data_IF_180805003469
#
_entry.id   IF_180805003469
#
_cell.length_a   1.000
_cell.length_b   1.000
_cell.length_c   1.000
_cell.angle_alpha   90.00
_cell.angle_beta   90.00
_cell.angle_gamma   90.00
#
_symmetry.space_group_name_H-M   'P 1'
#
loop_
_entity.id
_entity.type
_entity.pdbx_description
1 polymer ?
#
# COMPACT_ATOMS: atom_id res chain seq x y z
N UNK A 1 -16.34 28.53 -16.03
CA UNK A 1 -14.72 28.24 -15.32
C UNK A 1 -14.71 27.02 -15.85
N UNK A 2 -13.21 26.52 -16.17
CA UNK A 2 -12.66 25.72 -16.68
C UNK A 2 -12.51 24.82 -15.16
N UNK A 3 -13.21 23.41 -15.12
CA UNK A 3 -12.76 23.15 -13.89
C UNK A 3 -11.31 22.36 -14.11
N UNK A 4 -10.43 22.85 -13.13
CA UNK A 4 -9.12 22.57 -13.10
C UNK A 4 -8.46 21.26 -12.47
N UNK A 5 -7.84 20.21 -13.29
CA UNK A 5 -7.66 19.20 -12.56
C UNK A 5 -6.32 18.90 -11.58
N UNK A 6 -6.48 18.61 -11.20
CA UNK A 6 -5.14 17.81 -10.23
C UNK A 6 -4.56 16.22 -9.98
N UNK A 7 -3.55 16.44 -10.41
CA UNK A 7 -2.82 14.86 -10.02
C UNK A 7 -2.48 14.39 -8.73
N UNK A 8 -2.56 13.69 -8.24
CA UNK A 8 -2.64 13.13 -6.96
C UNK A 8 -1.84 11.73 -6.72
N UNK A 9 -1.21 11.00 -5.65
CA UNK A 9 -0.73 10.19 -5.46
C UNK A 9 -2.33 9.34 -4.73
N UNK A 10 -2.60 8.19 -5.43
CA UNK A 10 -3.69 7.27 -4.31
C UNK A 10 -2.97 6.15 -3.24
N UNK A 11 -3.07 6.08 -2.36
CA UNK A 11 -2.34 5.04 -1.67
C UNK A 11 -3.76 4.55 0.03
N UNK A 12 -3.10 4.04 0.78
CA UNK A 12 -3.67 3.57 2.24
C UNK A 12 -3.88 4.89 3.09
N UNK A 13 -4.89 5.19 3.53
CA UNK A 13 -5.07 6.12 4.72
C UNK A 13 -4.08 5.26 6.30
N UNK A 14 -4.08 4.26 6.45
CA UNK A 14 -2.71 3.31 6.84
C UNK A 14 -1.36 4.22 6.93
N UNK A 15 -1.49 4.13 5.58
CA UNK A 15 0.03 4.53 5.56
C UNK A 15 0.52 6.11 5.73
N UNK A 16 -0.44 6.77 5.61
CA UNK A 16 0.16 7.88 5.94
C UNK A 16 -0.27 8.34 7.30
N UNK A 17 -0.49 7.05 8.01
CA UNK A 17 -1.12 7.97 9.49
C UNK A 17 0.14 8.37 9.99
N UNK A 18 1.52 8.01 10.15
CA UNK A 18 2.81 8.35 10.32
C UNK A 18 3.04 9.96 10.39
N UNK A 19 2.49 10.43 9.52
CA UNK A 19 2.67 11.69 8.45
C UNK A 19 1.54 12.89 9.60
N UNK A 20 0.43 12.26 10.50
CA UNK A 20 0.02 13.36 10.79
C UNK A 20 0.17 13.14 12.35
N UNK A 21 -0.21 14.50 13.53
CA UNK A 21 0.10 14.58 14.73
C UNK A 21 -0.41 13.47 15.57
N UNK A 22 0.33 13.13 16.64
CA UNK A 22 -0.46 12.30 17.34
C UNK A 22 -0.11 10.71 17.15
N UNK A 23 0.89 10.18 15.82
CA UNK A 23 1.00 9.58 15.54
C UNK A 23 1.87 8.80 16.85
N UNK A 24 1.91 7.17 17.56
CA UNK A 24 2.79 6.83 17.95
C UNK A 24 3.39 5.17 17.66
N UNK A 25 4.57 4.96 17.84
CA UNK A 25 5.61 3.62 17.66
C UNK A 25 5.32 2.95 18.86
N UNK A 26 4.83 1.59 19.59
CA UNK A 26 4.78 0.93 20.87
C UNK A 26 5.91 0.40 20.45
N UNK A 27 6.55 -0.85 21.32
CA UNK A 27 7.51 -1.57 21.54
C UNK A 27 6.62 -2.93 21.75
N UNK A 28 7.01 -4.30 21.40
CA UNK A 28 6.37 -5.47 22.28
C UNK A 28 7.71 -6.44 22.24
N UNK A 29 7.60 -6.96 23.41
CA UNK A 29 8.78 -8.05 22.88
C UNK A 29 7.97 -9.06 22.79
N UNK A 30 8.93 -9.75 21.72
CA UNK A 30 8.63 -10.82 20.70
C UNK A 30 9.55 -12.00 21.32
N UNK A 31 9.32 -13.46 21.53
CA UNK A 31 9.66 -14.24 22.31
C UNK A 31 9.93 -14.35 20.78
N UNK A 32 11.37 -14.99 20.77
CA UNK A 32 11.89 -15.86 19.16
C UNK A 32 12.12 -17.40 19.62
N UNK A 33 12.07 -18.58 19.04
CA UNK A 33 12.21 -20.05 19.43
C UNK A 33 13.86 -19.94 20.17
N UNK A 34 14.17 -20.15 21.40
CA UNK A 34 15.49 -20.55 22.22
C UNK A 34 15.31 -19.33 22.74
N UNK A 35 14.30 -18.75 24.31
CA UNK A 35 14.17 -18.18 25.19
C UNK A 35 15.00 -16.49 24.95
N UNK A 36 15.16 -15.96 23.24
CA UNK A 36 15.55 -15.00 23.50
C UNK A 36 14.19 -13.66 22.93
N UNK A 37 14.42 -12.77 23.61
CA UNK A 37 13.18 -11.92 23.24
C UNK A 37 13.83 -10.96 22.50
N UNK A 38 13.04 -10.76 21.74
CA UNK A 38 13.53 -9.57 20.36
C UNK A 38 12.40 -8.46 20.56
N UNK A 39 12.46 -7.25 20.52
CA UNK A 39 11.88 -5.90 20.79
C UNK A 39 11.87 -5.75 19.27
N UNK A 40 10.32 -6.15 19.16
CA UNK A 40 10.04 -5.68 17.44
C UNK A 40 9.08 -4.08 17.88
N UNK A 41 8.72 -3.15 16.94
CA UNK A 41 8.26 -2.03 16.88
C UNK A 41 6.81 -2.34 16.52
N UNK A 42 5.94 -2.19 17.07
CA UNK A 42 4.56 -2.12 16.66
C UNK A 42 3.34 -0.75 16.80
N UNK A 43 2.32 -0.24 15.86
CA UNK A 43 1.84 0.60 15.67
C UNK A 43 0.81 0.49 17.41
N UNK A 44 1.04 1.78 17.74
CA UNK A 44 0.52 2.57 19.37
C UNK A 44 -0.31 2.93 19.01
N UNK A 45 -1.73 3.04 19.80
CA UNK A 45 -2.35 3.92 20.07
C UNK A 45 -1.58 5.42 19.81
N UNK A 46 -2.90 6.03 18.66
CA UNK A 46 -2.67 7.47 18.91
C UNK A 46 -2.67 8.25 19.95
N UNK A 47 -2.39 9.55 20.73
CA UNK A 47 -3.04 10.41 21.33
C UNK A 47 -3.91 10.57 21.43
N UNK A 48 -4.84 10.68 22.30
CA UNK A 48 -5.97 11.13 22.52
C UNK A 48 -6.57 12.20 22.05
N UNK A 49 -7.55 12.32 21.30
CA UNK A 49 -7.72 13.83 20.99
C UNK A 49 -6.70 14.74 19.94
N UNK A 50 -5.60 13.95 19.77
CA UNK A 50 -4.74 14.66 18.58
C UNK A 50 -5.20 14.73 17.11
N UNK A 51 -4.57 15.27 16.47
CA UNK A 51 -4.61 15.56 15.11
C UNK A 51 -5.32 14.25 14.38
N UNK A 52 -4.12 13.09 14.77
CA UNK A 52 -4.46 11.70 14.32
C UNK A 52 -5.65 11.10 14.84
N UNK A 53 -6.11 11.50 16.07
CA UNK A 53 -7.19 10.75 16.36
C UNK A 53 -8.30 11.12 16.15
N UNK A 54 -8.53 12.30 15.52
CA UNK A 54 -9.65 12.85 15.06
C UNK A 54 -9.52 12.22 13.13
N UNK A 55 -8.71 12.47 12.52
CA UNK A 55 -8.52 11.92 11.27
C UNK A 55 -8.70 10.69 11.25
N UNK A 56 -8.27 9.37 12.06
CA UNK A 56 -8.86 8.35 12.31
C UNK A 56 -10.46 7.95 12.20
N UNK A 57 -11.50 9.05 12.87
CA UNK A 57 -12.76 8.91 13.03
C UNK A 57 -13.12 9.78 11.69
N UNK A 58 -12.54 10.89 11.58
CA UNK A 58 -13.53 11.81 10.32
C UNK A 58 -13.08 11.37 9.08
N UNK A 59 -12.18 11.29 8.54
CA UNK A 59 -10.97 11.79 8.12
C UNK A 59 -9.88 12.55 7.98
N UNK A 60 -9.14 12.88 6.51
CA UNK A 60 -8.70 13.96 6.31
C UNK A 60 -9.66 14.70 5.33
N UNK A 61 -9.51 16.50 5.06
CA UNK A 61 -10.34 17.28 4.56
C UNK A 61 -9.29 18.00 3.74
N UNK A 62 -9.47 18.12 1.97
CA UNK A 62 -8.90 19.37 1.53
C UNK A 62 -8.59 20.51 1.85
N UNK A 63 -9.78 21.33 2.90
CA UNK A 63 -10.18 22.49 3.32
C UNK A 63 -8.77 22.48 4.52
N UNK A 64 -9.04 21.56 5.04
CA UNK A 64 -7.70 21.74 6.28
C UNK A 64 -6.22 20.84 5.61
N UNK A 65 -5.95 20.69 4.15
CA UNK A 65 -4.94 20.75 3.47
C UNK A 65 -3.26 21.12 4.03
N UNK A 66 -3.45 22.04 4.09
CA UNK A 66 -2.32 23.26 4.51
C UNK A 66 -1.67 23.08 5.79
N UNK A 67 -2.74 22.20 6.72
CA UNK A 67 -2.20 21.51 8.24
C UNK A 67 -1.85 20.32 8.15
N UNK A 68 -1.72 19.26 7.09
CA UNK A 68 -1.13 18.56 6.62
C UNK A 68 0.34 18.19 6.89
N UNK A 69 0.82 17.40 6.99
CA UNK A 69 2.37 17.59 6.91
C UNK A 69 2.79 16.85 5.97
N UNK A 70 3.96 16.87 5.24
CA UNK A 70 4.56 15.75 4.18
C UNK A 70 4.81 14.09 4.91
N UNK A 71 4.29 13.87 4.05
CA UNK A 71 4.25 12.48 4.71
C UNK A 71 5.75 11.86 3.79
N UNK A 72 6.60 11.37 4.69
CA UNK A 72 7.93 10.51 3.97
C UNK A 72 8.05 9.29 3.03
N UNK A 73 8.92 8.95 2.24
CA UNK A 73 8.77 8.12 1.22
C UNK A 73 8.61 6.92 2.76
N UNK A 74 7.46 5.66 2.39
CA UNK A 74 7.86 4.65 3.83
C UNK A 74 9.21 3.90 3.36
N UNK A 75 10.34 3.96 2.78
CA UNK A 75 11.43 3.33 2.97
C UNK A 75 12.28 4.07 3.98
N UNK A 76 12.00 5.42 4.63
CA UNK A 76 12.58 5.68 5.00
C UNK A 76 12.38 5.10 6.60
N UNK A 77 11.62 4.72 7.01
CA UNK A 77 11.28 4.07 8.34
C UNK A 77 12.53 2.85 8.40
N UNK A 78 13.14 2.25 7.22
CA UNK A 78 13.82 1.41 7.15
C UNK A 78 15.61 1.93 7.02
N UNK A 79 15.66 3.01 6.65
CA UNK A 79 16.87 3.51 5.69
C UNK A 79 18.18 3.43 6.88
N UNK A 80 17.77 3.47 8.19
CA UNK A 80 19.15 3.39 8.93
C UNK A 80 19.43 1.51 8.86
N UNK A 81 18.60 0.91 8.82
CA UNK A 81 18.91 -0.57 8.60
C UNK A 81 19.06 -1.50 7.28
N UNK A 82 18.35 -0.64 6.64
CA UNK A 82 18.90 -0.71 4.58
C UNK A 82 20.49 -0.40 4.63
N UNK A 83 21.08 0.83 5.26
CA UNK A 83 22.38 1.45 5.02
C UNK A 83 23.52 0.48 5.67
N UNK A 84 23.13 -0.35 7.12
CA UNK A 84 23.48 -1.00 7.91
C UNK A 84 23.67 -2.48 7.23
N UNK A 85 23.30 -2.79 6.42
CA UNK A 85 23.04 -3.94 5.71
C UNK A 85 23.64 -3.82 4.77
N UNK A 86 23.59 -2.52 3.57
CA UNK A 86 24.49 -2.32 2.39
C UNK A 86 25.82 -2.34 2.89
N UNK A 87 26.43 -1.93 4.31
CA UNK A 87 27.78 -1.32 4.50
C UNK A 87 28.53 -3.13 4.79
N UNK A 88 27.65 -4.05 5.44
CA UNK A 88 28.32 -5.46 5.81
C UNK A 88 29.16 -6.14 4.44
N UNK A 89 28.49 -6.03 3.28
CA UNK A 89 29.21 -6.91 2.15
C UNK A 89 30.37 -5.98 1.85
N UNK A 90 30.50 -4.74 2.20
CA UNK A 90 31.68 -3.41 2.00
C UNK A 90 32.71 -3.79 3.03
N UNK A 91 32.30 -4.22 3.79
CA UNK A 91 33.57 -3.96 5.06
C UNK A 91 34.46 -5.69 5.04
N UNK A 92 33.10 -6.76 4.57
CA UNK A 92 34.06 -8.44 4.64
C UNK A 92 34.57 -8.61 3.06
N UNK A 93 34.64 -7.36 2.18
CA UNK A 93 35.44 -7.70 0.52
C UNK A 93 36.17 -6.60 0.41
N UNK A 94 37.61 -6.81 -0.08
CA UNK A 94 38.78 -5.94 -0.58
C UNK A 94 37.35 -4.70 -0.83
N UNK A 95 37.52 -2.90 -0.69
CA UNK A 95 36.87 -1.78 -1.54
C UNK A 95 37.26 -2.16 -3.42
N UNK A 96 38.32 -2.61 -4.05
CA UNK A 96 38.79 -3.35 -5.20
C UNK A 96 37.67 -3.84 -5.97
N UNK A 97 37.03 -4.85 -4.96
CA UNK A 97 36.43 -5.60 -5.96
C UNK A 97 34.69 -5.88 -6.26
N UNK A 98 34.23 -4.57 -5.80
CA UNK A 98 32.59 -3.81 -6.27
C UNK A 98 32.51 -2.82 -6.34
N UNK A 99 32.92 -1.62 -6.90
CA UNK A 99 32.63 -0.38 -7.10
C UNK A 99 31.22 0.22 -6.92
N UNK A 100 30.15 -0.86 -7.34
CA UNK A 100 28.88 -0.34 -7.64
C UNK A 100 27.98 -1.04 -6.21
N UNK A 101 29.01 -1.51 -5.49
CA UNK A 101 28.12 -1.52 -4.10
C UNK A 101 27.96 -0.36 -3.56
N UNK A 102 29.16 0.49 -3.37
CA UNK A 102 29.98 1.73 -2.38
C UNK A 102 29.39 2.46 -2.90
N UNK A 103 29.01 2.83 -4.44
CA UNK A 103 28.21 3.60 -5.33
C UNK A 103 26.75 3.74 -4.76
N UNK A 104 26.14 2.64 -5.22
CA UNK A 104 24.72 2.26 -4.40
C UNK A 104 24.26 2.96 -3.03
N UNK A 105 25.09 2.93 -2.46
CA UNK A 105 25.36 2.47 -0.77
C UNK A 105 25.39 4.57 -0.97
N UNK A 106 26.12 5.31 -1.24
CA UNK A 106 26.12 6.54 -1.38
C UNK A 106 25.04 7.21 -1.98
N UNK A 107 24.46 6.63 -2.98
CA UNK A 107 23.21 7.49 -3.57
C UNK A 107 22.29 7.15 -3.01
N UNK A 108 21.93 5.97 -2.20
CA UNK A 108 21.31 6.04 -0.83
C UNK A 108 21.08 7.19 0.26
N UNK A 109 22.67 7.03 1.01
CA UNK A 109 23.05 8.54 1.51
C UNK A 109 22.63 9.55 1.10
N UNK A 110 23.60 10.04 -0.02
CA UNK A 110 22.86 11.11 -0.71
C UNK A 110 21.41 11.35 -0.92
N UNK A 111 20.47 10.62 -0.67
CA UNK A 111 19.14 10.93 -1.07
C UNK A 111 18.39 11.48 0.12
N UNK A 112 18.54 10.58 1.13
CA UNK A 112 18.21 11.43 2.52
C UNK A 112 18.68 12.37 2.99
N UNK A 113 20.15 12.65 2.61
CA UNK A 113 21.04 13.80 3.55
C UNK A 113 20.44 15.01 2.43
N UNK A 114 19.97 14.77 1.49
CA UNK A 114 19.36 15.90 0.54
C UNK A 114 17.78 16.00 0.80
N UNK A 115 17.56 15.58 1.62
CA UNK A 115 16.02 15.90 1.80
C UNK A 115 15.01 15.70 1.09
N UNK A 116 14.74 14.09 0.14
CA UNK A 116 14.62 13.73 -0.73
C UNK A 116 13.34 12.45 -0.82
N UNK A 117 13.57 12.73 0.56
CA UNK A 117 12.52 11.53 1.58
C UNK A 117 10.79 12.17 1.57
N UNK A 118 10.72 13.34 0.96
CA UNK A 118 8.73 13.90 1.78
C UNK A 118 8.27 13.22 0.06
N UNK A 119 7.55 12.18 0.01
CA UNK A 119 6.61 11.92 -1.15
C UNK A 119 6.16 13.58 -1.67
N UNK A 120 5.32 13.53 -0.56
CA UNK A 120 4.31 14.76 -0.66
C UNK A 120 3.70 14.95 0.21
N UNK A 121 2.34 15.84 0.26
CA UNK A 121 1.11 16.44 1.69
C UNK A 121 0.36 15.45 1.05
N UNK A 122 -0.15 14.89 2.13
CA UNK A 122 -1.98 14.23 2.66
C UNK A 122 -2.64 15.10 2.26
N UNK A 123 -3.26 15.52 1.21
CA UNK A 123 -4.67 15.90 0.95
C UNK A 123 -5.66 15.48 1.45
N UNK A 124 -6.09 13.96 1.06
CA UNK A 124 -7.53 13.57 1.16
C UNK A 124 -7.27 12.30 1.90
N UNK A 125 -7.95 12.01 2.71
CA UNK A 125 -8.12 10.76 2.76
C UNK A 125 -9.42 10.17 4.09
N UNK A 126 -9.89 8.70 4.06
CA UNK A 126 -11.02 8.28 4.71
C UNK A 126 -10.74 8.03 5.97
N UNK A 127 -9.90 7.95 6.79
CA UNK A 127 -10.17 7.40 8.43
C UNK A 127 -10.72 5.97 8.51
N UNK A 128 -10.62 5.46 9.56
CA UNK A 128 -11.08 4.26 9.37
C UNK A 128 -12.91 3.91 9.55
N UNK A 129 -13.67 5.04 9.91
CA UNK A 129 -14.88 5.06 10.30
C UNK A 129 -15.48 4.77 8.89
N UNK A 130 -14.83 5.11 7.56
CA UNK A 130 -15.52 5.07 6.27
C UNK A 130 -15.94 3.43 6.30
N UNK A 131 -16.71 3.12 5.21
CA UNK A 131 -17.22 1.97 5.30
C UNK A 131 -18.44 1.65 3.06
N UNK A 132 -17.75 0.62 2.72
CA UNK A 132 -18.50 0.52 1.18
C UNK A 132 -19.93 -0.32 1.82
N UNK A 133 -20.61 0.34 0.88
CA UNK A 133 -21.82 -0.42 1.09
C UNK A 133 -22.20 -1.77 1.26
N UNK A 134 -21.46 -2.88 1.22
CA UNK A 134 -21.19 -4.07 1.56
C UNK A 134 -20.26 -4.79 2.67
N UNK A 135 -20.22 -3.59 3.88
CA UNK A 135 -19.34 -3.46 5.30
C UNK A 135 -18.09 -3.08 4.91
N UNK A 136 -17.32 -3.62 3.61
CA UNK A 136 -15.83 -3.27 3.85
C UNK A 136 -15.34 -1.66 4.06
N UNK A 137 -13.92 -2.00 4.93
CA UNK A 137 -13.10 -1.10 4.50
C UNK A 137 -13.00 -0.10 3.98
N UNK A 138 -12.65 0.99 4.02
CA UNK A 138 -12.70 1.87 3.04
C UNK A 138 -11.15 2.60 3.51
N UNK A 139 -10.09 2.49 3.40
CA UNK A 139 -8.69 2.83 4.08
C UNK A 139 -8.21 3.44 2.63
N UNK A 140 -7.81 4.74 1.99
CA UNK A 140 -7.63 5.53 1.25
C UNK A 140 -7.19 7.09 1.77
N UNK A 141 -6.06 7.25 0.78
CA UNK A 141 -5.51 8.67 1.02
C UNK A 141 -5.40 9.33 -0.24
N UNK A 142 -5.05 10.56 -0.66
CA UNK A 142 -4.69 11.20 -1.91
C UNK A 142 -3.44 12.18 -1.34
N UNK A 143 -2.70 12.06 -2.23
CA UNK A 143 -1.36 12.75 -1.55
C UNK A 143 -0.45 13.49 -2.77
N UNK A 144 -0.85 14.69 -2.63
CA UNK A 144 -0.01 15.84 -3.83
C UNK A 144 1.35 15.82 -3.48
N UNK A 145 1.87 15.53 -5.20
CA UNK A 145 3.72 14.95 -4.60
C UNK A 145 4.23 16.44 -4.52
N UNK A 146 5.34 16.53 -4.03
CA UNK A 146 6.23 17.56 -4.52
C UNK A 146 7.08 17.57 -5.68
N UNK A 147 7.58 18.57 -6.07
CA UNK A 147 7.98 18.10 -7.53
C UNK A 147 9.10 16.35 -7.77
N UNK A 148 9.61 16.86 -6.42
CA UNK A 148 10.73 15.49 -6.35
C UNK A 148 9.57 13.91 -6.31
N UNK A 149 8.87 14.57 -5.76
CA UNK A 149 7.62 13.40 -5.38
C UNK A 149 7.41 13.08 -6.78
N UNK A 150 6.77 13.89 -7.81
CA UNK A 150 5.95 13.31 -8.86
C UNK A 150 7.09 12.57 -9.94
N UNK A 151 8.54 13.17 -9.53
CA UNK A 151 9.54 11.91 -10.47
C UNK A 151 9.87 10.63 -9.64
N UNK A 152 9.26 10.50 -8.26
CA UNK A 152 9.12 9.19 -8.18
C UNK A 152 7.50 8.39 -7.72
N UNK A 153 6.67 9.06 -8.25
CA UNK A 153 5.21 8.83 -8.12
C UNK A 153 5.83 7.67 -9.28
N UNK A 154 5.95 6.66 -9.27
CA UNK A 154 6.09 5.79 -11.02
C UNK A 154 4.48 6.16 -11.73
N UNK A 155 5.32 6.47 -12.95
CA UNK A 155 3.99 6.13 -14.38
C UNK A 155 2.86 4.89 -13.68
N UNK A 156 2.17 4.95 -13.97
CA UNK A 156 1.09 4.30 -14.22
C UNK A 156 0.85 3.10 -15.17
N UNK A 157 2.51 2.61 -15.46
CA UNK A 157 2.96 1.87 -16.38
C UNK A 157 3.09 0.55 -15.58
N UNK A 158 2.59 -0.60 -16.63
CA UNK A 158 2.50 -2.38 -15.98
C UNK A 158 3.87 -2.44 -16.75
N UNK A 159 4.50 -3.93 -15.51
CA UNK A 159 5.49 -4.38 -15.87
C UNK A 159 5.72 -4.56 -17.65
N UNK A 160 6.58 -4.73 -17.80
CA UNK A 160 7.00 -5.70 -19.22
C UNK A 160 7.26 -6.98 -18.93
N UNK A 161 7.22 -7.67 -20.19
CA UNK A 161 7.39 -9.39 -20.34
C UNK A 161 8.44 -9.68 -19.24
N UNK A 162 10.08 -9.03 -19.30
CA UNK A 162 11.13 -9.69 -18.95
C UNK A 162 10.58 -9.88 -17.46
N UNK A 163 9.98 -8.95 -16.64
CA UNK A 163 9.73 -9.01 -15.23
C UNK A 163 8.50 -9.76 -14.62
N UNK A 164 7.99 -10.44 -15.72
CA UNK A 164 7.07 -11.39 -15.35
C UNK A 164 7.93 -13.21 -15.56
N UNK A 165 8.64 -13.36 -16.67
CA UNK A 165 9.44 -14.03 -17.31
C UNK A 165 10.61 -14.72 -16.29
N UNK A 166 11.19 -13.72 -15.37
CA UNK A 166 12.08 -13.24 -14.28
C UNK A 166 11.78 -14.37 -12.98
N UNK A 167 9.76 -14.80 -12.93
CA UNK A 167 9.57 -15.32 -11.75
C UNK A 167 8.44 -16.47 -12.04
N UNK A 168 7.87 -16.14 -13.25
CA UNK A 168 6.84 -16.93 -13.55
C UNK A 168 7.25 -17.70 -14.66
N UNK A 169 7.31 -18.94 -15.54
CA UNK A 169 7.43 -19.90 -16.18
C UNK A 169 5.60 -20.02 -16.97
N UNK A 170 4.64 -19.79 -16.61
CA UNK A 170 3.20 -19.78 -17.16
C UNK A 170 2.42 -18.55 -16.23
N UNK A 171 1.20 -18.17 -16.70
CA UNK A 171 0.14 -17.45 -15.92
C UNK A 171 0.87 -16.33 -15.89
N UNK A 172 1.58 -15.41 -16.99
CA UNK A 172 1.46 -13.97 -17.44
C UNK A 172 0.13 -12.96 -17.30
N UNK A 173 -0.29 -12.04 -17.26
CA UNK A 173 -0.89 -11.05 -17.72
C UNK A 173 -0.55 -10.86 -19.32
N UNK A 174 -1.93 -10.81 -19.99
CA UNK A 174 -1.94 -10.52 -21.63
C UNK A 174 -0.73 -9.53 -22.42
N UNK A 175 -0.23 -10.17 -23.35
CA UNK A 175 1.05 -9.85 -23.40
C UNK A 175 0.84 -8.59 -24.01
N UNK A 176 -0.39 -7.59 -24.60
CA UNK A 176 -0.91 -5.93 -24.72
C UNK A 176 -1.05 -5.16 -23.65
N UNK A 177 -0.42 -5.94 -22.52
CA UNK A 177 -0.60 -5.11 -21.42
C UNK A 177 0.76 -4.87 -20.86
N UNK A 178 1.95 -5.13 -21.00
CA UNK A 178 3.36 -5.49 -21.26
C UNK A 178 3.58 -3.72 -21.24
N UNK A 179 4.74 -2.97 -20.80
CA UNK A 179 4.59 -1.80 -20.40
C UNK A 179 3.71 -0.67 -21.35
N UNK A 180 2.41 -1.01 -20.78
CA UNK A 180 1.49 -0.15 -21.25
C UNK A 180 0.48 0.02 -19.99
N UNK A 181 0.04 1.16 -19.74
CA UNK A 181 -0.57 2.36 -19.17
C UNK A 181 -1.70 1.20 -18.09
N UNK A 182 -1.62 1.43 -17.10
CA UNK A 182 -2.89 0.55 -16.08
C UNK A 182 -4.29 1.72 -17.07
N UNK A 183 -5.23 0.48 -17.04
CA UNK A 183 -6.65 1.23 -17.75
C UNK A 183 -7.46 1.41 -16.18
N UNK A 184 -8.07 2.86 -16.83
CA UNK A 184 -9.67 3.10 -15.85
C UNK A 184 -10.56 1.54 -15.60
N UNK A 185 -10.65 1.32 -14.22
CA UNK A 185 -12.02 0.60 -13.52
C UNK A 185 -12.85 0.83 -14.96
N UNK A 186 -13.03 -0.31 -15.45
CA UNK A 186 -14.13 -0.96 -16.78
C UNK A 186 -14.48 -2.12 -16.48
N UNK A 187 -14.29 -3.13 -15.11
CA UNK A 187 -14.94 -3.81 -15.15
C UNK A 187 -15.00 -3.96 -13.49
N UNK A 188 -16.13 -4.22 -12.09
CA UNK A 188 -16.09 -4.92 -11.45
C UNK A 188 -16.06 -5.63 -10.53
N UNK A 189 -15.14 -5.40 -9.39
CA UNK A 189 -14.66 -6.66 -8.53
C UNK A 189 -15.71 -7.65 -7.70
N UNK A 190 -16.92 -6.86 -7.83
CA UNK A 190 -18.01 -7.67 -7.69
C UNK A 190 -18.38 -8.44 -8.18
N UNK A 191 -17.90 -8.27 -9.76
CA UNK A 191 -18.28 -9.43 -10.73
C UNK A 191 -17.20 -10.51 -11.22
N UNK A 192 -16.13 -10.30 -10.04
CA UNK A 192 -14.63 -11.19 -10.09
C UNK A 192 -15.56 -12.48 -9.78
N UNK A 193 -14.91 -13.91 -10.75
CA UNK A 193 -15.00 -15.20 -10.61
C UNK A 193 -13.65 -15.63 -9.20
N UNK A 194 -14.79 -16.54 -8.84
CA UNK A 194 -13.31 -17.37 -8.04
C UNK A 194 -12.26 -18.24 -8.72
N UNK A 195 -11.19 -17.81 -8.86
CA UNK A 195 -9.76 -18.50 -9.32
C UNK A 195 -9.42 -17.24 -10.70
N UNK A 196 -10.41 -16.21 -10.94
CA UNK A 196 -10.12 -14.87 -11.87
C UNK A 196 -8.20 -14.58 -11.15
N UNK A 197 -7.66 -14.27 -12.07
CA UNK A 197 -6.31 -14.26 -11.97
C UNK A 197 -6.04 -12.35 -12.06
N UNK A 198 -5.31 -12.46 -10.87
CA UNK A 198 -5.17 -10.75 -10.94
C UNK A 198 -3.64 -10.55 -10.09
N UNK A 199 -3.18 -9.04 -10.69
CA UNK A 199 -1.92 -9.24 -10.90
C UNK A 199 -1.51 -7.63 -10.16
N UNK A 200 -0.63 -7.49 -9.50
CA UNK A 200 -0.39 -6.19 -8.93
C UNK A 200 1.39 -5.67 -9.18
N UNK A 201 1.86 -4.48 -8.59
CA UNK A 201 3.24 -4.52 -8.57
C UNK A 201 3.03 -4.01 -7.18
N UNK A 202 3.76 -4.35 -5.92
CA UNK A 202 4.27 -3.82 -4.82
C UNK A 202 5.35 -3.76 -4.26
N UNK A 203 5.50 -2.67 -3.32
CA UNK A 203 7.44 -2.00 -3.23
C UNK A 203 7.89 -3.17 -2.11
N UNK A 204 7.51 -4.15 -1.98
CA UNK A 204 8.05 -5.61 -1.22
C UNK A 204 8.15 -6.58 -2.08
N UNK A 205 7.21 -6.94 -2.74
CA UNK A 205 7.38 -8.25 -3.82
C UNK A 205 7.10 -7.89 -5.35
N UNK A 206 7.39 -6.88 -5.53
CA UNK A 206 7.50 -6.73 -7.14
C UNK A 206 6.12 -6.97 -7.85
N UNK A 207 6.26 -7.14 -8.78
CA UNK A 207 5.52 -8.00 -10.16
C UNK A 207 5.00 -9.08 -9.23
N UNK A 208 3.60 -9.29 -8.99
CA UNK A 208 3.10 -10.54 -8.36
C UNK A 208 1.78 -11.01 -9.00
N UNK A 209 1.67 -12.23 -9.01
CA UNK A 209 0.02 -12.32 -9.19
C UNK A 209 -1.11 -13.36 -8.26
N UNK A 210 -1.82 -13.31 -8.23
CA UNK A 210 -2.41 -14.04 -7.71
C UNK A 210 -3.91 -14.22 -7.72
N UNK A 211 -4.42 -15.39 -6.98
CA UNK A 211 -6.19 -15.63 -7.61
C UNK A 211 -7.19 -14.69 -6.97
N UNK A 212 -8.14 -14.44 -7.61
CA UNK A 212 -9.51 -14.01 -6.76
C UNK A 212 -10.30 -15.30 -6.31
N UNK A 213 -10.32 -14.86 -4.39
CA UNK A 213 -11.14 -16.18 -4.12
C UNK A 213 -12.69 -15.63 -3.47
N UNK A 214 -13.79 -15.60 -3.46
CA UNK A 214 -15.24 -15.58 -3.52
C UNK A 214 -15.78 -15.32 -2.43
N UNK A 215 -15.23 -15.83 -1.13
CA UNK A 215 -14.84 -16.23 -0.39
C UNK A 215 -14.60 -14.97 0.70
N UNK A 216 -15.04 -13.74 1.40
CA UNK A 216 -14.98 -12.35 1.47
C UNK A 216 -14.88 -12.55 3.61
N UNK A 217 -13.78 -12.69 4.56
CA UNK A 217 -13.40 -12.88 5.51
C UNK A 217 -13.72 -11.61 6.81
N UNK A 218 -14.87 -12.24 7.71
CA UNK A 218 -15.05 -11.07 8.52
C UNK A 218 -13.78 -10.39 9.52
N UNK A 219 -13.27 -9.32 9.42
CA UNK A 219 -12.01 -9.17 9.71
C UNK A 219 -12.26 -7.64 11.06
N UNK A 220 -11.38 -8.20 12.13
CA UNK A 220 -11.13 -7.06 13.23
C UNK A 220 -9.71 -6.28 12.76
N UNK A 221 -9.44 -4.92 11.95
CA UNK A 221 -8.05 -4.58 11.41
C UNK A 221 -8.07 -4.06 12.95
N UNK A 222 -6.24 -4.50 13.47
CA UNK A 222 -6.03 -3.86 14.58
C UNK A 222 -6.14 -2.74 15.52
N UNK A 223 -5.56 -2.00 13.92
CA UNK A 223 -5.81 0.09 13.83
C UNK A 223 -6.81 0.55 14.48
N UNK A 224 -8.06 -0.57 14.09
CA UNK A 224 -9.10 0.44 14.92
C UNK A 224 -9.67 -0.42 16.61
N UNK A 225 -8.59 -0.80 17.31
CA UNK A 225 -8.86 -1.53 18.78
C UNK A 225 -9.13 -0.41 19.66
N UNK A 226 -8.44 0.59 19.53
CA UNK A 226 -8.13 1.64 20.33
C UNK A 226 -9.29 2.75 20.51
N UNK A 227 -10.65 2.71 19.47
CA UNK A 227 -11.45 3.22 19.31
C UNK A 227 -12.28 2.89 20.03
N UNK A 228 -12.27 3.11 21.18
CA UNK A 228 -12.80 2.58 22.61
C UNK A 228 -14.48 3.53 22.55
N UNK A 229 -15.65 2.60 22.54
CA UNK A 229 -16.75 2.38 22.67
C UNK A 229 -17.43 2.68 21.29
N UNK A 230 -16.63 1.91 20.38
CA UNK A 230 -17.55 1.00 19.18
C UNK A 230 -17.55 -0.10 19.74
N UNK A 231 -18.83 -0.36 19.31
CA UNK A 231 -19.15 -2.35 19.21
C UNK A 231 -18.05 -3.01 18.98
N UNK A 232 -18.00 -4.35 18.72
CA UNK A 232 -17.53 -4.83 18.47
C UNK A 232 -17.80 -5.57 16.63
N UNK A 233 -18.86 -5.37 16.59
CA UNK A 233 -19.81 -5.24 14.98
C UNK A 233 -19.75 -3.97 14.35
N UNK A 234 -19.37 -2.93 14.86
CA UNK A 234 -18.79 -1.63 14.25
C UNK A 234 -17.35 -1.97 13.67
N UNK A 235 -16.54 -2.27 14.06
CA UNK A 235 -15.12 -2.69 14.00
C UNK A 235 -14.83 -4.11 12.67
N UNK A 236 -16.31 -4.91 12.57
CA UNK A 236 -15.67 -6.07 11.68
C UNK A 236 -16.02 -5.53 10.50
N UNK A 237 -15.23 -5.87 9.37
CA UNK A 237 -15.73 -5.63 7.90
C UNK A 237 -15.29 -6.70 7.39
N UNK A 238 -16.18 -6.90 6.25
CA UNK A 238 -16.46 -7.82 5.26
C UNK A 238 -15.40 -7.59 3.92
N UNK A 239 -14.60 -8.33 3.60
CA UNK A 239 -13.12 -7.94 2.57
C UNK A 239 -13.19 -9.15 1.44
N UNK A 240 -12.80 -8.34 0.59
CA UNK A 240 -12.51 -8.88 -0.47
C UNK A 240 -11.27 -10.04 -0.59
N UNK A 241 -10.47 -10.91 -0.61
CA UNK A 241 -9.86 -11.81 -1.05
C UNK A 241 -8.68 -11.77 -2.14
N UNK A 242 -7.77 -11.92 -1.91
CA UNK A 242 -6.56 -12.66 -2.98
C UNK A 242 -5.75 -13.70 -2.16
N UNK A 243 -5.56 -14.97 -2.97
CA UNK A 243 -5.04 -16.21 -2.49
C UNK A 243 -3.82 -15.86 -3.60
N UNK A 244 -2.59 -16.74 -2.62
CA UNK A 244 -1.17 -17.07 -3.39
C UNK A 244 -1.53 -17.93 -4.68
N UNK A 245 -1.11 -18.22 -5.71
CA UNK A 245 -0.64 -18.98 -6.14
C UNK A 245 -0.24 -20.36 -5.93
N UNK A 246 -0.75 -20.99 -5.93
CA UNK A 246 -0.24 -22.68 -5.60
C UNK A 246 -0.23 -23.65 -6.56
N UNK A 247 0.46 -23.95 -6.82
CA UNK A 247 0.95 -25.33 -7.89
C UNK A 247 1.98 -24.66 -9.00
N UNK A 248 2.97 -23.74 -8.61
CA UNK A 248 4.25 -23.25 -9.09
C UNK A 248 5.72 -24.11 -8.55
N UNK A 249 6.57 -24.65 -9.53
CA UNK A 249 7.70 -25.36 -8.61
C UNK A 249 8.33 -24.33 -7.91
N UNK A 250 7.76 -23.05 -7.80
CA UNK A 250 8.19 -21.80 -6.67
C UNK A 250 6.91 -21.37 -6.46
N UNK A 251 6.72 -21.48 -4.69
CA UNK A 251 5.69 -20.50 -4.18
C UNK A 251 5.98 -19.21 -4.11
N UNK A 252 5.10 -18.37 -4.88
CA UNK A 252 5.18 -17.28 -5.14
C UNK A 252 3.85 -16.37 -4.14
N UNK A 253 4.41 -15.76 -3.22
CA UNK A 253 3.77 -15.08 -2.62
C UNK A 253 2.60 -13.87 -3.55
N UNK A 254 1.36 -13.30 -3.20
CA UNK A 254 0.82 -12.86 -3.75
C UNK A 254 1.31 -10.98 -3.48
N UNK A 255 0.95 -10.67 -2.07
CA UNK A 255 1.62 -9.30 -1.25
C UNK A 255 2.37 -9.91 -0.16
N UNK A 256 2.84 -8.63 0.36
CA UNK A 256 3.78 -8.76 1.82
C UNK A 256 3.79 -7.58 2.31
N UNK A 257 4.24 -7.65 3.57
CA UNK A 257 4.05 -6.07 4.70
C UNK A 257 5.37 -5.38 3.25
N UNK A 258 4.46 -4.04 3.15
CA UNK A 258 4.79 -2.79 2.57
C UNK A 258 4.24 -2.87 1.02
N UNK A 259 3.35 -3.40 0.62
CA UNK A 259 2.94 -3.92 -0.86
C UNK A 259 1.31 -3.03 -0.40
N UNK A 260 1.14 -2.68 0.76
CA UNK A 260 -0.24 -1.77 0.79
C UNK A 260 -0.10 -0.43 0.33
N UNK A 261 -1.50 0.31 -0.92
CA UNK A 261 -1.54 0.80 -1.63
C UNK A 261 -1.09 0.95 -2.91
N UNK A 262 -1.24 -0.45 -3.10
CA UNK A 262 -0.53 -1.05 -4.78
C UNK A 262 -2.07 -1.52 -4.90
N UNK A 263 -2.43 -1.07 -6.50
CA UNK A 263 -3.61 -1.24 -7.45
C UNK A 263 -3.56 -2.67 -7.94
N UNK A 264 -4.62 -3.32 -7.71
CA UNK A 264 -4.40 -4.74 -8.29
C UNK A 264 -5.59 -4.94 -9.36
N UNK A 265 -4.76 -5.15 -10.53
CA UNK A 265 -5.55 -4.68 -11.96
C UNK A 265 -5.88 -6.44 -12.13
N UNK A 266 -6.63 -6.65 -13.46
CA UNK A 266 -7.06 -7.95 -14.10
C UNK A 266 -5.99 -8.42 -15.35
N UNK A 267 -6.33 -9.22 -15.82
CA UNK A 267 -5.53 -9.28 -17.12
C UNK A 267 -5.60 -8.62 -18.50
N UNK A 268 -6.84 -7.65 -18.26
CA UNK A 268 -6.91 -6.99 -19.41
C UNK A 268 -5.85 -5.57 -18.83
N UNK A 269 -5.25 -5.32 -17.70
CA UNK A 269 -4.68 -4.28 -17.29
C UNK A 269 -5.77 -3.18 -16.79
N UNK A 270 -7.03 -3.76 -16.56
CA UNK A 270 -8.16 -2.69 -15.77
C UNK A 270 -7.61 -2.85 -14.41
N UNK A 271 -7.76 -1.44 -13.31
CA UNK A 271 -7.48 -1.43 -12.18
C UNK A 271 -9.04 -1.91 -11.71
N UNK A 272 -8.95 -2.88 -10.47
CA UNK A 272 -10.45 -3.59 -10.04
C UNK A 272 -9.81 -3.71 -8.57
N UNK A 273 -8.82 -3.10 -7.89
CA UNK A 273 -9.20 -2.70 -5.99
C UNK A 273 -7.73 -1.93 -5.34
N UNK A 274 -7.61 -1.93 -4.94
CA UNK A 274 -6.52 -1.01 -3.68
C UNK A 274 -5.92 -1.85 -2.63
N UNK A 275 -5.14 -2.92 -2.49
CA UNK A 275 -4.38 -3.31 -1.81
C UNK A 275 -3.99 -2.85 0.01
N UNK A 276 -4.42 -2.91 0.97
CA UNK A 276 -4.67 -1.99 2.17
C UNK A 276 -3.87 -3.56 3.19
N UNK A 277 -4.26 -5.05 3.02
CA UNK A 277 -3.65 -5.57 4.26
C UNK A 277 -3.42 -7.23 3.76
N UNK A 278 -2.69 -8.41 4.70
CA UNK A 278 -3.11 -9.65 4.75
C UNK A 278 -2.89 -10.33 6.19
N UNK A 279 -2.99 -11.58 5.76
CA UNK A 279 -2.67 -13.07 6.66
C UNK A 279 -2.40 -14.09 6.24
N UNK A 280 -1.04 -14.69 7.21
CA UNK A 280 -0.91 -15.87 7.24
C UNK A 280 -1.51 -16.87 7.73
N UNK A 281 -2.46 -17.65 7.65
CA UNK A 281 -3.43 -18.32 8.93
C UNK A 281 -2.12 -19.06 9.41
N UNK A 282 -1.93 -19.79 10.65
CA UNK A 282 -1.92 -20.50 11.59
C UNK A 282 -1.01 -21.96 11.33
N UNK A 283 -2.38 -22.04 10.65
CA UNK A 283 -2.36 -23.99 10.29
C UNK A 283 -1.81 -24.18 8.54
N UNK A 284 -1.56 -22.63 7.88
CA UNK A 284 -1.66 -23.17 6.36
C UNK A 284 -0.30 -22.52 6.24
N UNK A 285 0.92 -22.47 5.30
CA UNK A 285 1.53 -21.77 5.00
C UNK A 285 1.52 -20.29 3.82
N UNK A 286 0.04 -20.43 3.12
CA UNK A 286 -0.53 -20.06 1.96
C UNK A 286 -0.82 -18.46 3.27
N UNK A 287 -1.07 -17.92 1.46
CA UNK A 287 -1.43 -16.37 2.31
C UNK A 287 -2.51 -15.69 1.98
N UNK A 288 -3.21 -15.10 2.37
CA UNK A 288 -4.16 -13.91 1.38
C UNK A 288 -4.11 -12.57 1.73
N UNK A 289 -4.12 -11.90 0.73
CA UNK A 289 -4.36 -10.39 0.76
C UNK A 289 -5.79 -9.56 0.74
N UNK A 290 -6.41 -8.98 1.55
CA UNK A 290 -7.23 -8.01 1.59
C UNK A 290 -6.95 -6.56 0.65
N UNK A 291 -8.32 -6.39 0.10
CA UNK A 291 -8.50 -5.44 -1.55
C UNK A 291 -9.71 -4.87 -0.96
N UNK A 292 -9.64 -3.38 -1.10
CA UNK A 292 -11.00 -2.74 -1.47
C UNK A 292 -11.22 -2.66 -3.04
N UNK A 293 -12.47 -2.52 -3.18
CA UNK A 293 -12.98 -2.86 -5.00
C UNK A 293 -12.52 -1.22 -4.81
N UNK A 294 -11.78 -1.27 -5.88
CA UNK A 294 -11.36 0.36 -6.50
C UNK A 294 -12.48 1.48 -6.56
N UNK A 295 -13.59 0.59 -7.51
CA UNK A 295 -14.95 1.33 -7.45
C UNK A 295 -15.46 1.94 -6.15
N UNK A 296 -15.12 1.49 -5.34
CA UNK A 296 -16.21 1.90 -4.29
C UNK A 296 -14.71 3.01 -3.59
N UNK A 297 -13.97 3.04 -3.58
CA UNK A 297 -12.79 3.85 -3.67
C UNK A 297 -13.07 5.20 -4.02
N UNK A 298 -13.18 5.14 -5.08
CA UNK A 298 -13.65 6.40 -6.07
C UNK A 298 -14.62 6.90 -5.76
N UNK A 299 -15.91 6.13 -5.38
CA UNK A 299 -17.20 6.49 -5.15
C UNK A 299 -16.66 7.37 -3.78
N UNK A 300 -16.26 6.31 -2.83
CA UNK A 300 -16.12 7.34 -1.81
C UNK A 300 -15.00 8.49 -1.49
N UNK A 301 -14.20 8.95 -2.67
CA UNK A 301 -13.64 10.30 -2.91
C UNK A 301 -14.34 10.78 -3.15
N UNK A 302 -15.01 10.59 -3.94
CA UNK A 302 -16.43 11.95 -4.69
C UNK A 302 -17.47 12.03 -3.67
N UNK A 303 -18.28 11.47 -2.40
CA UNK A 303 -18.89 11.65 -1.73
C UNK A 303 -18.16 12.23 -0.29
N UNK A 304 -17.19 11.48 -0.02
CA UNK A 304 -16.41 12.86 1.22
C UNK A 304 -16.50 14.18 0.59
N UNK A 305 -15.40 14.83 -0.93
CA UNK A 305 -15.63 15.34 -1.31
C UNK A 305 -16.91 16.59 -0.84
N UNK A 306 -17.85 16.32 -0.87
CA UNK A 306 -19.02 16.74 -1.00
C UNK A 306 -19.66 17.63 -2.55
N UNK A 307 -19.13 17.08 -3.08
CA UNK A 307 -19.24 17.31 -4.67
C UNK A 307 -18.26 18.04 -5.14
N UNK A 308 -17.19 18.38 -5.01
CA UNK A 308 -15.82 19.14 -5.26
C UNK A 308 -15.00 18.06 -5.84
N UNK A 309 -15.34 17.31 -6.02
CA UNK A 309 -14.43 16.27 -6.93
C UNK A 309 -15.27 15.29 -7.90
N UNK A 310 -15.56 15.85 -8.90
CA UNK A 310 -17.29 14.82 -10.13
C UNK A 310 -16.37 13.87 -10.71
N UNK A 311 -15.01 13.68 -11.12
CA UNK A 311 -14.46 13.01 -11.59
C UNK A 311 -12.77 12.56 -11.38
N UNK A 312 -12.73 11.07 -11.70
CA UNK A 312 -11.49 10.82 -11.28
C UNK A 312 -10.93 9.80 -12.20
N UNK A 313 -9.53 10.01 -12.41
CA UNK A 313 -8.90 9.21 -13.71
C UNK A 313 -7.62 8.58 -12.99
N UNK A 314 -7.38 7.26 -13.53
CA UNK A 314 -5.89 7.24 -13.89
C UNK A 314 -5.24 7.90 -14.29
N UNK A 315 -4.40 8.54 -14.22
CA UNK A 315 -3.07 9.21 -15.25
C UNK A 315 -2.33 8.07 -16.19
N UNK A 316 -2.35 8.30 -17.12
CA UNK A 316 -1.66 7.69 -17.78
C UNK A 316 0.23 8.21 -17.58
N UNK A 317 0.92 6.89 -17.69
CA UNK A 317 2.22 7.94 -17.89
C UNK A 317 2.69 8.00 -19.41
#
# INVERSE_FOLDING_TARGET
>A
MRAGGRTVALTNYHVVRPAVEGFRVGVVDHEVKLGESVKRGTMGSPVKDSALWKADIKGLFPKDAEKHKNMEHPARSKHNFTVEIMREPIRQVSPTRRPDHQKRLDEQIAFFDGDKQYLGRVWFASGYTQRTGTNGRLDWALVVPTDEGEKRIGGNILPREENWEAKYYYNYPKPWTYGGNLKQQARSIHDAKNGDRMFKIGASTTSTMGTFSDIKPDCIISEERYMVGRREAELRSSEYMFVDVVGIARKEIFGNRGDSGSIVWDDEGRAMGLLFTGQTPHQTEERYCLVTPIEDVFKSIKEMSGGNIEDIRIAGG
#
